data_IF_552399516402
#
_entry.id   IF_552399516402
#
_cell.length_a   1.000
_cell.length_b   1.000
_cell.length_c   1.000
_cell.angle_alpha   90.00
_cell.angle_beta   90.00
_cell.angle_gamma   90.00
#
_symmetry.space_group_name_H-M   'P 1'
#
loop_
_entity.id
_entity.type
_entity.pdbx_description
1 polymer ?
#
# COMPACT_ATOMS: atom_id res chain seq x y z
N UNK A 1 13.07 -31.96 5.51
CA UNK A 1 13.18 -30.26 6.29
C UNK A 1 12.01 -29.38 5.48
N UNK A 2 11.76 -28.73 5.55
CA UNK A 2 10.30 -28.21 5.04
C UNK A 2 11.26 -27.27 3.86
N UNK A 3 11.04 -27.13 2.47
CA UNK A 3 11.21 -25.99 1.73
C UNK A 3 10.90 -24.79 1.84
N UNK A 4 11.47 -24.16 2.67
CA UNK A 4 11.21 -22.67 2.72
C UNK A 4 11.33 -21.38 1.52
N UNK A 5 10.14 -21.32 0.75
CA UNK A 5 10.53 -20.62 0.23
C UNK A 5 10.10 -19.07 0.41
N UNK A 6 10.67 -18.09 -0.41
CA UNK A 6 10.71 -16.57 -0.11
C UNK A 6 9.61 -16.06 0.52
N UNK A 7 8.34 -16.67 -0.61
CA UNK A 7 6.72 -16.36 -0.45
C UNK A 7 6.33 -16.32 0.67
N UNK A 8 6.86 -17.37 1.50
CA UNK A 8 6.33 -17.68 2.68
C UNK A 8 6.79 -16.68 4.12
N UNK A 9 7.70 -15.74 3.55
CA UNK A 9 8.23 -14.44 4.68
C UNK A 9 7.10 -13.24 4.31
N UNK A 10 6.80 -13.19 6.03
CA UNK A 10 6.01 -12.28 5.65
C UNK A 10 6.38 -10.56 5.11
N UNK A 11 7.23 -10.60 5.43
CA UNK A 11 8.22 -9.02 5.05
C UNK A 11 8.29 -8.90 3.71
N UNK A 12 8.40 -10.36 3.28
CA UNK A 12 8.48 -10.41 1.38
C UNK A 12 7.14 -10.18 0.90
N UNK A 13 6.23 -10.75 1.58
CA UNK A 13 4.59 -10.23 0.77
C UNK A 13 3.85 -8.66 1.27
N UNK A 14 4.69 -8.13 2.78
CA UNK A 14 4.10 -6.94 2.69
C UNK A 14 5.03 -6.18 1.50
N UNK A 15 6.31 -6.31 1.46
CA UNK A 15 7.12 -5.69 0.52
C UNK A 15 6.85 -5.78 -0.92
N UNK A 16 6.43 -6.89 -1.18
CA UNK A 16 5.59 -6.92 -2.37
C UNK A 16 4.31 -5.98 -2.35
N UNK A 17 3.08 -5.75 -1.49
CA UNK A 17 1.95 -5.27 -1.39
C UNK A 17 2.71 -3.22 -1.30
N UNK A 18 3.30 -3.56 -0.59
CA UNK A 18 4.01 -1.84 -0.78
C UNK A 18 4.44 -1.16 -2.26
N UNK A 19 5.50 -2.08 -2.36
CA UNK A 19 5.83 -2.65 -4.11
C UNK A 19 4.38 -2.14 -5.02
N UNK A 20 3.56 -2.82 -4.78
CA UNK A 20 1.88 -2.43 -5.98
C UNK A 20 1.46 -0.93 -5.89
N UNK A 21 1.31 -0.69 -4.52
CA UNK A 21 1.30 0.85 -4.58
C UNK A 21 2.38 1.95 -5.33
N UNK A 22 3.52 1.84 -5.24
CA UNK A 22 4.30 2.18 -5.40
C UNK A 22 3.97 2.48 -7.02
N UNK A 23 3.81 1.20 -7.84
CA UNK A 23 3.68 1.04 -9.26
C UNK A 23 2.92 1.72 -9.75
N UNK A 24 1.60 1.76 -8.90
CA UNK A 24 0.34 2.25 -9.29
C UNK A 24 0.53 3.61 -9.21
N UNK A 25 0.78 4.61 -8.09
CA UNK A 25 1.45 5.68 -8.57
C UNK A 25 2.49 6.13 -9.56
N UNK A 26 3.39 5.52 -9.79
CA UNK A 26 4.39 5.72 -11.04
C UNK A 26 3.67 5.55 -12.40
N UNK A 27 2.94 4.61 -12.47
CA UNK A 27 1.95 4.31 -13.73
C UNK A 27 1.27 5.41 -13.75
N UNK A 28 0.74 5.69 -12.74
CA UNK A 28 -0.27 6.83 -12.86
C UNK A 28 0.60 7.92 -13.50
N UNK A 29 1.83 8.69 -12.61
CA UNK A 29 2.65 9.80 -13.30
C UNK A 29 2.97 9.69 -14.57
N UNK A 30 3.03 9.01 -15.19
CA UNK A 30 3.18 8.66 -16.86
C UNK A 30 1.54 9.04 -17.89
N UNK A 31 0.99 9.30 -16.86
CA UNK A 31 -0.55 9.02 -17.45
C UNK A 31 -0.94 10.47 -18.52
N UNK A 32 -1.61 10.51 -19.82
CA UNK A 32 -1.64 11.31 -20.54
C UNK A 32 -2.52 12.86 -19.84
N UNK A 33 -3.66 12.42 -18.97
CA UNK A 33 -4.51 12.92 -18.44
C UNK A 33 -4.48 12.96 -16.92
N UNK A 34 -5.23 14.12 -16.13
CA UNK A 34 -4.85 14.31 -14.97
C UNK A 34 -6.45 13.51 -13.81
N UNK A 35 -7.44 13.23 -14.72
CA UNK A 35 -8.51 11.68 -15.03
C UNK A 35 -7.81 10.80 -14.53
N UNK A 36 -7.03 10.37 -15.19
CA UNK A 36 -6.33 9.34 -15.47
C UNK A 36 -5.33 9.06 -14.38
N UNK A 37 -4.47 9.71 -14.12
CA UNK A 37 -3.83 9.76 -12.62
C UNK A 37 -4.74 9.78 -11.64
N UNK A 38 -5.62 10.52 -11.41
CA UNK A 38 -6.60 10.32 -10.48
C UNK A 38 -6.95 9.42 -10.25
N UNK A 39 -7.30 8.40 -11.46
CA UNK A 39 -7.82 6.70 -11.42
C UNK A 39 -6.84 6.33 -10.24
N UNK A 40 -5.70 6.09 -11.08
CA UNK A 40 -4.35 5.40 -10.44
C UNK A 40 -4.33 5.93 -8.84
N UNK A 41 -4.36 7.06 -8.61
CA UNK A 41 -4.02 7.42 -7.03
C UNK A 41 -5.47 6.95 -6.16
N UNK A 42 -6.59 6.48 -7.04
CA UNK A 42 -7.65 6.20 -6.44
C UNK A 42 -7.46 4.65 -5.83
N UNK A 43 -6.46 3.83 -6.91
CA UNK A 43 -6.20 2.13 -6.60
C UNK A 43 -5.51 2.52 -5.61
N UNK A 44 -4.14 2.93 -5.82
CA UNK A 44 -2.92 3.37 -4.88
C UNK A 44 -3.35 3.35 -3.38
N UNK A 45 -4.81 4.39 -3.03
CA UNK A 45 -5.25 4.69 -2.04
C UNK A 45 -5.92 3.54 -1.33
N UNK A 46 -6.70 2.60 -2.31
CA UNK A 46 -7.29 1.06 -1.64
C UNK A 46 -6.48 0.09 -1.34
N UNK A 47 -5.43 0.15 -2.14
CA UNK A 47 -4.58 -0.44 -1.85
C UNK A 47 -3.52 -0.37 0.14
N UNK A 48 -3.81 0.69 -0.13
CA UNK A 48 -3.23 1.14 1.45
C UNK A 48 -4.39 0.55 3.20
N UNK A 49 -5.55 0.50 1.90
CA UNK A 49 -6.54 0.00 2.98
C UNK A 49 -6.56 -1.85 3.03
N UNK A 50 -6.60 -2.21 1.95
CA UNK A 50 -6.01 -4.00 1.63
C UNK A 50 -4.77 -4.17 2.70
N UNK A 51 -3.45 -3.35 2.80
CA UNK A 51 -2.58 -3.77 3.27
C UNK A 51 -2.70 -3.94 4.44
N UNK A 52 -3.26 -2.60 5.18
CA UNK A 52 -3.58 -2.73 6.65
C UNK A 52 -4.33 -4.13 6.97
N UNK A 53 -5.20 -4.22 6.40
CA UNK A 53 -6.52 -5.62 6.88
C UNK A 53 -5.27 -6.74 6.71
N UNK A 54 -4.54 -7.03 5.87
CA UNK A 54 -3.83 -8.47 5.97
C UNK A 54 -3.00 -8.18 7.14
N UNK A 55 -2.18 -7.15 7.48
CA UNK A 55 -1.35 -6.82 8.65
C UNK A 55 -2.17 -6.98 9.87
N UNK A 56 -3.50 -7.06 10.02
CA UNK A 56 -4.26 -7.21 11.14
C UNK A 56 -4.41 -8.44 10.91
N UNK A 57 -4.77 -9.33 10.11
CA UNK A 57 -4.84 -10.81 9.78
C UNK A 57 -3.26 -11.33 10.34
N UNK A 58 -2.38 -10.64 9.94
CA UNK A 58 -0.78 -11.39 10.03
C UNK A 58 -0.75 -10.85 11.86
N UNK A 59 -1.44 -10.02 12.21
CA UNK A 59 -1.20 -9.70 13.63
C UNK A 59 -1.84 -11.26 14.45
N UNK A 60 -2.87 -10.71 13.91
CA UNK A 60 -3.83 -12.33 14.53
C UNK A 60 -3.13 -13.99 14.50
N UNK A 61 -2.43 -14.17 13.50
CA UNK A 61 -2.12 -15.19 13.97
C UNK A 61 -0.32 -15.52 14.11
N UNK A 62 -0.23 -14.09 15.22
CA UNK A 62 0.77 -13.94 15.93
C UNK A 62 2.33 -14.07 14.99
N UNK A 63 2.10 -14.01 13.70
CA UNK A 63 2.92 -13.66 12.76
C UNK A 63 3.53 -11.94 12.68
N UNK A 64 3.19 -11.35 13.35
CA UNK A 64 3.80 -9.71 13.36
C UNK A 64 3.69 -9.15 14.86
N UNK A 65 5.09 -8.54 15.32
CA UNK A 65 4.54 -8.02 16.81
C UNK A 65 4.06 -6.78 16.54
N UNK A 66 3.62 -6.33 17.57
CA UNK A 66 2.70 -5.80 17.90
C UNK A 66 3.22 -4.27 17.64
N UNK A 67 4.43 -4.18 18.04
CA UNK A 67 4.87 -2.63 17.68
C UNK A 67 5.34 -2.59 15.90
N UNK A 68 5.54 -3.81 15.28
CA UNK A 68 5.95 -3.87 14.35
C UNK A 68 4.91 -3.03 13.14
N UNK A 69 3.14 -3.73 13.70
CA UNK A 69 1.96 -3.45 12.82
C UNK A 69 1.88 -2.33 13.13
N UNK A 70 1.74 -1.80 14.41
CA UNK A 70 1.96 -0.25 14.94
C UNK A 70 2.36 0.69 13.85
N UNK A 71 3.86 0.31 13.72
CA UNK A 71 4.32 1.14 12.80
C UNK A 71 4.19 1.38 11.37
N UNK A 72 4.12 0.27 11.30
CA UNK A 72 3.37 0.10 9.07
C UNK A 72 2.29 0.80 9.66
N UNK A 73 1.23 0.17 10.06
CA UNK A 73 -0.15 1.40 10.15
C UNK A 73 0.09 2.58 10.08
N UNK A 74 0.63 3.27 11.08
CA UNK A 74 1.07 4.81 10.94
C UNK A 74 1.84 5.01 9.38
N UNK A 75 2.75 4.23 9.29
CA UNK A 75 3.19 4.52 7.82
C UNK A 75 2.13 4.26 6.36
N UNK A 76 0.88 3.46 6.27
CA UNK A 76 0.07 3.16 5.72
C UNK A 76 -0.89 4.62 5.64
N UNK A 77 -1.32 4.57 7.33
CA UNK A 77 -1.92 6.31 7.18
C UNK A 77 -1.25 7.27 6.56
N UNK A 78 0.20 7.90 6.82
CA UNK A 78 0.66 8.88 6.47
C UNK A 78 0.62 8.52 4.96
N UNK A 79 0.98 7.66 4.30
CA UNK A 79 0.67 7.23 3.05
C UNK A 79 -0.77 7.35 2.18
N UNK A 80 -1.91 7.25 3.09
CA UNK A 80 -2.91 7.19 2.61
C UNK A 80 -3.66 8.85 2.60
N UNK A 81 -3.13 9.49 3.43
CA UNK A 81 -3.03 10.81 3.35
C UNK A 81 -2.19 11.95 2.28
N UNK A 82 -1.23 11.10 2.25
CA UNK A 82 -0.60 11.97 1.05
C UNK A 82 -1.02 11.58 -0.46
N UNK A 83 -1.29 10.47 -0.56
CA UNK A 83 -2.11 10.42 -1.64
C UNK A 83 -3.34 10.93 -2.01
N UNK A 84 -4.18 11.24 -0.93
CA UNK A 84 -5.32 11.81 -0.36
C UNK A 84 -5.25 13.21 -0.90
N UNK A 85 -4.34 13.54 -0.77
CA UNK A 85 -4.15 15.22 -0.72
C UNK A 85 -3.67 15.48 -1.94
N UNK A 86 -2.09 14.64 -2.58
CA UNK A 86 -2.12 14.70 -4.04
C UNK A 86 -3.41 14.86 -5.38
N UNK A 87 -4.21 13.54 -4.75
CA UNK A 87 -5.52 13.87 -5.51
C UNK A 87 -6.07 15.04 -6.17
N UNK A 88 -6.62 15.53 -4.34
CA UNK A 88 -7.40 17.19 -4.40
C UNK A 88 -6.17 18.20 -4.65
N UNK A 89 -5.22 17.82 -5.27
CA UNK A 89 -4.55 19.10 -5.92
C UNK A 89 -4.44 19.07 -7.47
N UNK A 90 -4.99 17.94 -7.92
CA UNK A 90 -5.12 17.37 -9.18
C UNK A 90 -6.70 18.31 -9.90
N UNK A 91 -6.86 19.16 -9.49
CA UNK A 91 -8.19 20.03 -9.91
C UNK A 91 -8.26 19.86 -11.60
N UNK A 92 -9.90 19.00 -11.54
CA UNK A 92 -10.17 19.79 -12.49
C UNK A 92 -11.15 21.08 -13.15
N UNK A 93 -10.30 21.99 -13.73
CA UNK A 93 -11.09 22.85 -14.32
C UNK A 93 -11.22 22.63 -15.58
#
# INVERSE_FOLDING_TARGET
MAKFRFQDLIVWQLAIEIGDELFDIAEGSGSASKKEFSHFLNIARRSTFENANILIILKRRNLVKTEQLEKILDDLDKLCRQITNLRKSLKFN
#
